data_IF_779745501066
#
_entry.id   IF_779745501066
#
_cell.length_a   1.000
_cell.length_b   1.000
_cell.length_c   1.000
_cell.angle_alpha   90.00
_cell.angle_beta   90.00
_cell.angle_gamma   90.00
#
_symmetry.space_group_name_H-M   'P 1'
#
loop_
_entity.id
_entity.type
_entity.pdbx_description
1 polymer ?
#
# COMPACT_ATOMS: atom_id res chain seq x y z
N UNK A 1 -28.51 5.40 -61.42
CA UNK A 1 -26.85 5.28 -62.01
C UNK A 1 -25.88 5.71 -61.62
N UNK A 2 -24.92 5.54 -61.31
CA UNK A 2 -23.28 6.00 -61.12
C UNK A 2 -22.84 5.44 -59.55
N UNK A 3 -22.29 4.77 -59.39
CA UNK A 3 -21.51 4.90 -57.92
C UNK A 3 -20.16 5.31 -57.97
N UNK A 4 -20.40 6.59 -57.04
CA UNK A 4 -18.60 7.06 -56.79
C UNK A 4 -18.20 6.24 -55.08
N UNK A 5 -16.80 5.33 -55.98
CA UNK A 5 -16.18 5.34 -54.89
C UNK A 5 -14.76 6.28 -54.21
N UNK A 6 -15.29 6.76 -53.19
CA UNK A 6 -14.50 7.85 -52.46
C UNK A 6 -13.56 6.59 -51.57
N UNK A 7 -11.77 6.49 -52.47
CA UNK A 7 -10.68 6.03 -51.38
C UNK A 7 -10.38 6.75 -50.14
N UNK A 8 -10.55 5.89 -49.38
CA UNK A 8 -9.82 6.56 -47.75
C UNK A 8 -8.16 5.95 -47.92
N UNK A 9 -7.62 7.34 -48.18
CA UNK A 9 -6.53 7.32 -47.78
C UNK A 9 -5.82 6.77 -47.01
N UNK A 10 -5.23 5.54 -46.37
CA UNK A 10 -4.64 5.34 -45.32
C UNK A 10 -3.33 6.61 -44.50
N UNK A 11 -2.60 7.25 -43.94
CA UNK A 11 -1.57 7.98 -43.65
C UNK A 11 -1.22 6.98 -42.66
N UNK A 12 -0.26 6.19 -43.21
CA UNK A 12 0.28 5.50 -42.20
C UNK A 12 1.69 6.57 -41.49
N UNK A 13 1.84 6.84 -40.50
CA UNK A 13 1.99 7.54 -39.47
C UNK A 13 3.83 6.21 -39.44
N UNK A 14 4.97 7.05 -39.40
CA UNK A 14 5.65 6.06 -39.25
C UNK A 14 6.29 6.22 -37.89
N UNK A 15 6.11 5.40 -36.73
CA UNK A 15 6.57 5.43 -35.66
C UNK A 15 8.19 4.81 -35.33
N UNK A 16 8.58 5.75 -34.83
CA UNK A 16 10.14 5.33 -34.56
C UNK A 16 10.69 4.44 -34.04
N UNK A 17 11.94 3.13 -34.81
CA UNK A 17 12.62 2.47 -33.87
C UNK A 17 12.89 2.77 -32.37
N UNK A 18 12.33 2.02 -31.59
CA UNK A 18 13.35 1.95 -30.24
C UNK A 18 14.07 0.87 -30.30
N UNK A 19 15.46 0.90 -30.21
CA UNK A 19 16.37 0.04 -30.59
C UNK A 19 16.23 -0.95 -29.32
N UNK A 20 16.07 -2.02 -28.92
CA UNK A 20 16.01 -3.23 -28.15
C UNK A 20 17.16 -3.62 -27.92
N UNK A 21 18.17 -3.05 -27.29
CA UNK A 21 19.43 -3.86 -27.10
C UNK A 21 19.24 -5.32 -26.41
N UNK A 22 19.23 -6.63 -27.06
CA UNK A 22 19.29 -7.43 -26.09
C UNK A 22 20.45 -7.60 -25.23
N UNK A 23 20.92 -8.03 -24.40
CA UNK A 23 22.20 -8.12 -23.74
C UNK A 23 21.57 -9.80 -23.34
N UNK A 24 22.11 -10.65 -24.30
CA UNK A 24 22.61 -12.01 -23.53
C UNK A 24 23.62 -12.16 -23.20
N UNK A 25 23.47 -11.61 -21.69
CA UNK A 25 24.72 -12.30 -20.69
C UNK A 25 24.18 -13.25 -20.31
N UNK A 26 24.78 -14.94 -20.98
CA UNK A 26 24.79 -15.69 -19.75
C UNK A 26 25.85 -16.07 -18.91
N UNK A 27 25.47 -15.50 -17.56
CA UNK A 27 25.97 -15.69 -16.44
C UNK A 27 25.48 -17.07 -15.50
N UNK A 28 26.16 -18.06 -15.82
CA UNK A 28 26.08 -18.96 -14.56
C UNK A 28 26.25 -18.71 -13.51
N UNK A 29 25.32 -17.98 -12.47
CA UNK A 29 25.45 -18.19 -11.35
C UNK A 29 25.35 -18.75 -10.61
N UNK A 30 26.53 -19.88 -9.20
CA UNK A 30 26.23 -20.32 -8.94
C UNK A 30 25.08 -20.37 -7.92
N UNK A 31 24.24 -21.02 -7.38
CA UNK A 31 23.43 -21.41 -6.79
C UNK A 31 24.29 -21.80 -5.08
N UNK A 32 24.29 -20.45 -4.27
CA UNK A 32 24.95 -20.55 -3.52
C UNK A 32 23.86 -21.00 -2.63
N UNK A 33 23.64 -22.25 -1.86
CA UNK A 33 22.90 -23.07 -1.25
C UNK A 33 23.57 -21.50 0.41
N UNK A 34 22.92 -20.97 0.29
CA UNK A 34 23.16 -20.40 1.93
C UNK A 34 22.25 -20.85 2.84
N UNK A 35 22.04 -21.75 3.94
CA UNK A 35 21.08 -21.41 4.57
C UNK A 35 20.61 -20.40 4.93
N UNK A 36 19.06 -20.04 5.38
CA UNK A 36 18.86 -18.60 6.19
C UNK A 36 20.13 -18.19 7.06
N UNK A 37 20.68 -17.70 6.74
CA UNK A 37 21.91 -16.69 8.02
C UNK A 37 21.29 -16.30 8.81
N UNK A 38 21.52 -17.06 10.20
CA UNK A 38 20.65 -16.36 11.65
C UNK A 38 20.33 -15.14 11.82
N UNK A 39 19.60 -14.63 11.66
CA UNK A 39 19.35 -12.60 11.92
C UNK A 39 19.75 -11.99 12.85
N UNK A 40 21.03 -12.11 13.42
CA UNK A 40 21.72 -11.29 13.53
C UNK A 40 21.36 -9.55 13.13
N UNK A 41 20.44 -9.49 12.16
CA UNK A 41 20.32 -7.95 11.58
C UNK A 41 20.34 -6.63 12.76
N UNK A 42 21.57 -6.12 12.60
CA UNK A 42 21.57 -5.25 13.32
C UNK A 42 21.05 -3.71 12.50
N UNK A 43 20.37 -3.70 11.50
CA UNK A 43 19.97 -2.96 10.44
C UNK A 43 19.01 -1.75 11.46
N UNK A 44 18.83 -0.93 11.43
CA UNK A 44 17.81 0.48 11.41
C UNK A 44 17.12 0.92 10.50
N UNK A 45 16.25 1.46 10.52
CA UNK A 45 15.49 2.11 9.57
C UNK A 45 15.85 3.43 9.89
N UNK A 46 15.62 4.67 9.50
CA UNK A 46 16.02 6.27 9.66
C UNK A 46 15.25 7.23 8.60
N UNK A 47 14.58 8.40 9.10
CA UNK A 47 14.10 9.08 8.34
C UNK A 47 15.12 10.22 8.08
N UNK A 48 15.92 10.63 7.17
CA UNK A 48 16.46 11.68 6.32
C UNK A 48 15.64 12.50 5.46
N UNK A 49 15.71 14.22 6.36
CA UNK A 49 15.05 15.44 5.59
C UNK A 49 16.18 15.73 5.08
N UNK A 50 16.44 16.23 3.61
CA UNK A 50 17.20 17.13 2.62
C UNK A 50 16.57 18.10 2.75
N UNK A 51 16.49 19.29 4.03
CA UNK A 51 16.09 20.34 3.87
C UNK A 51 16.38 21.53 3.03
N UNK A 52 17.67 21.58 3.20
CA UNK A 52 18.11 22.11 1.69
C UNK A 52 17.83 21.96 0.26
N UNK A 53 17.34 20.73 0.00
CA UNK A 53 16.52 20.27 -0.94
C UNK A 53 14.96 19.92 -1.13
N UNK A 54 14.54 20.37 0.03
CA UNK A 54 13.39 20.41 -0.68
C UNK A 54 13.07 22.02 -0.87
N UNK A 55 11.85 21.99 -2.12
CA UNK A 55 11.74 22.97 -2.41
C UNK A 55 10.50 23.92 -1.53
N UNK A 56 10.80 25.37 -1.73
CA UNK A 56 9.57 26.15 -0.94
C UNK A 56 8.52 25.83 -0.91
N UNK A 57 7.73 25.67 -2.18
CA UNK A 57 5.94 25.03 -2.29
C UNK A 57 5.91 23.48 -1.85
N UNK A 58 6.89 23.09 -1.05
CA UNK A 58 6.57 21.63 -0.62
C UNK A 58 6.71 21.42 0.87
N UNK A 59 7.50 22.37 1.28
CA UNK A 59 7.79 22.61 2.75
C UNK A 59 6.79 22.19 3.72
N UNK A 60 5.39 22.75 3.24
CA UNK A 60 4.35 22.80 4.48
C UNK A 60 3.59 21.48 4.26
N UNK A 61 3.40 21.11 3.10
CA UNK A 61 2.93 19.42 3.60
C UNK A 61 4.00 18.54 4.07
N UNK A 62 5.72 18.98 3.80
CA UNK A 62 6.54 17.44 4.79
C UNK A 62 6.57 18.05 6.11
N UNK A 63 6.32 19.54 6.12
CA UNK A 63 6.62 20.20 7.64
C UNK A 63 5.21 18.85 7.95
N UNK A 64 4.04 19.45 8.09
CA UNK A 64 2.86 18.35 8.62
C UNK A 64 3.18 17.25 8.99
N UNK A 65 3.69 16.19 7.92
CA UNK A 65 4.11 15.26 8.07
C UNK A 65 5.23 14.73 9.24
N UNK A 66 6.72 15.71 9.36
CA UNK A 66 7.61 15.87 10.61
C UNK A 66 6.69 15.90 11.60
N UNK A 67 5.97 16.98 11.79
CA UNK A 67 5.44 17.34 13.01
C UNK A 67 4.48 16.01 13.52
N UNK A 68 3.47 14.99 12.59
CA UNK A 68 3.30 14.22 12.93
C UNK A 68 3.90 13.18 13.67
N UNK A 69 5.15 13.04 13.44
CA UNK A 69 6.24 12.11 13.69
C UNK A 69 5.78 10.76 13.33
N UNK A 70 4.97 10.98 11.73
CA UNK A 70 4.42 9.80 11.48
C UNK A 70 5.07 9.00 11.24
N UNK A 71 6.27 9.26 10.36
CA UNK A 71 7.83 8.32 9.86
C UNK A 71 8.07 7.68 10.78
N UNK A 72 9.17 8.40 11.73
CA UNK A 72 9.67 8.27 12.95
C UNK A 72 9.40 7.35 13.47
N UNK A 73 7.68 6.87 13.73
CA UNK A 73 7.38 6.24 14.90
C UNK A 73 7.37 5.06 14.05
N UNK A 74 6.58 4.84 12.65
CA UNK A 74 6.81 4.24 11.46
C UNK A 74 8.36 2.78 11.38
N UNK A 75 9.74 3.75 11.46
CA UNK A 75 10.46 3.94 11.46
C UNK A 75 11.50 2.60 12.80
N UNK A 76 10.83 3.38 13.64
CA UNK A 76 11.39 2.91 15.15
C UNK A 76 10.19 1.95 15.76
N UNK A 77 9.31 1.54 14.59
CA UNK A 77 8.58 0.19 14.93
C UNK A 77 8.89 -1.08 14.35
N UNK A 78 9.42 -0.59 12.99
CA UNK A 78 10.21 -1.05 11.74
C UNK A 78 11.42 -1.94 12.28
N UNK A 79 11.93 -1.41 12.75
CA UNK A 79 13.36 -1.09 13.57
C UNK A 79 13.15 -2.31 14.72
N UNK A 80 12.19 -1.91 16.07
CA UNK A 80 12.06 -3.10 16.94
C UNK A 80 11.86 -4.50 16.93
N UNK A 81 10.27 -4.00 15.71
CA UNK A 81 10.12 -5.72 15.21
C UNK A 81 10.36 -6.76 13.99
N UNK A 82 11.68 -6.24 13.08
CA UNK A 82 12.32 -6.98 12.21
C UNK A 82 13.54 -7.09 12.09
N UNK A 83 14.62 -7.58 12.30
CA UNK A 83 15.79 -7.72 12.31
C UNK A 83 16.55 -7.73 10.94
N UNK A 84 16.68 -6.02 10.93
CA UNK A 84 17.13 -6.22 8.86
C UNK A 84 18.59 -6.37 8.89
N UNK A 85 18.55 -7.04 8.05
CA UNK A 85 20.20 -7.55 7.54
C UNK A 85 21.05 -6.15 7.09
N UNK A 86 20.29 -5.49 6.86
CA UNK A 86 20.57 -3.62 6.47
C UNK A 86 20.12 -2.71 7.10
N UNK A 87 20.87 -1.62 7.17
CA UNK A 87 20.12 -0.46 7.28
C UNK A 87 19.10 0.00 6.13
N UNK A 88 17.66 0.53 6.40
CA UNK A 88 17.03 1.29 5.69
C UNK A 88 16.98 2.60 5.96
N UNK A 89 17.13 3.63 4.99
CA UNK A 89 17.40 4.88 4.77
C UNK A 89 15.96 5.38 4.02
N UNK A 90 15.07 6.08 4.59
CA UNK A 90 13.92 6.83 3.50
C UNK A 90 14.21 8.52 3.52
N UNK A 91 14.70 8.99 2.04
CA UNK A 91 15.66 10.07 1.92
C UNK A 91 14.71 11.01 1.78
N UNK A 92 13.92 12.08 2.59
CA UNK A 92 12.85 13.30 1.93
C UNK A 92 13.54 14.32 1.19
N UNK A 93 13.81 14.13 -0.25
CA UNK A 93 14.02 15.53 -1.23
C UNK A 93 13.52 15.69 -1.75
N UNK A 94 13.63 16.57 -2.63
CA UNK A 94 13.23 16.78 -4.02
C UNK A 94 14.26 16.78 -5.13
N UNK A 95 15.55 16.53 -4.40
CA UNK A 95 17.03 16.61 -5.43
C UNK A 95 17.04 15.00 -5.09
N UNK A 96 16.03 14.07 -5.89
CA UNK A 96 16.33 12.65 -6.27
C UNK A 96 16.89 12.31 -7.45
N UNK A 97 17.53 11.25 -7.97
CA UNK A 97 17.68 10.56 -8.95
C UNK A 97 16.46 10.88 -10.14
N UNK A 98 16.85 11.27 -11.30
CA UNK A 98 16.11 11.52 -12.27
C UNK A 98 15.07 10.36 -12.73
N UNK A 99 13.79 10.40 -12.84
CA UNK A 99 12.62 9.45 -12.99
C UNK A 99 11.88 9.14 -11.98
N UNK A 100 12.40 9.77 -10.39
CA UNK A 100 12.14 9.65 -8.61
C UNK A 100 10.52 10.66 -8.68
N UNK A 101 9.62 10.69 -9.45
CA UNK A 101 8.16 11.09 -9.11
C UNK A 101 7.46 10.72 -7.58
N UNK A 102 7.58 9.80 -7.63
CA UNK A 102 6.93 8.70 -6.22
C UNK A 102 7.88 8.13 -5.24
N UNK A 103 6.65 7.91 -4.28
CA UNK A 103 7.76 7.56 -3.17
C UNK A 103 8.15 5.72 -4.20
N UNK A 104 9.81 5.48 -3.90
CA UNK A 104 10.32 4.62 -4.45
C UNK A 104 11.33 3.83 -3.93
N UNK A 105 11.59 2.45 -3.63
CA UNK A 105 12.20 1.50 -2.68
C UNK A 105 12.85 1.21 -3.43
N UNK A 106 14.58 1.24 -3.63
CA UNK A 106 15.60 0.69 -4.46
C UNK A 106 15.47 -1.18 -4.16
N UNK A 107 15.91 -1.26 -5.35
CA UNK A 107 15.86 -2.74 -5.54
C UNK A 107 16.96 -3.71 -4.52
N UNK A 108 18.18 -3.18 -3.89
CA UNK A 108 18.69 -3.32 -2.85
C UNK A 108 17.73 -3.60 -1.34
N UNK A 109 16.60 -2.98 -1.21
CA UNK A 109 15.53 -2.71 -0.25
C UNK A 109 16.37 -1.99 0.68
N UNK A 110 17.70 -0.98 0.63
CA UNK A 110 18.18 -0.34 1.55
C UNK A 110 18.17 1.28 1.50
N UNK A 111 17.32 1.71 0.54
CA UNK A 111 16.68 3.28 0.51
C UNK A 111 15.31 3.35 -0.12
N UNK A 112 14.57 4.23 0.55
CA UNK A 112 13.46 4.46 -0.05
C UNK A 112 13.68 6.16 -0.94
N UNK A 113 13.29 6.54 -1.67
CA UNK A 113 13.42 7.55 -2.61
C UNK A 113 12.10 8.02 -2.06
N UNK A 114 12.23 9.45 -0.98
CA UNK A 114 10.55 10.18 -0.80
C UNK A 114 10.39 11.51 -1.74
N UNK A 115 10.16 11.73 -2.67
CA UNK A 115 9.82 13.15 -2.92
C UNK A 115 9.00 14.02 -2.51
N UNK A 116 9.68 15.49 -1.71
CA UNK A 116 8.53 16.05 -1.24
C UNK A 116 7.28 16.46 -1.52
N UNK A 117 7.74 16.76 -2.92
CA UNK A 117 6.13 17.06 -4.24
C UNK A 117 5.31 15.94 -3.71
N UNK A 118 5.51 14.50 -3.43
CA UNK A 118 4.43 13.68 -3.71
C UNK A 118 3.54 14.07 -2.59
N UNK A 119 3.76 14.26 -1.60
CA UNK A 119 3.35 14.66 -0.49
C UNK A 119 2.54 15.77 -0.83
N UNK A 120 2.64 16.70 -1.39
CA UNK A 120 2.30 17.93 -1.45
C UNK A 120 1.04 17.50 -2.73
N UNK A 121 1.24 16.89 -3.81
CA UNK A 121 0.47 16.44 -4.44
C UNK A 121 -1.25 15.87 -3.99
N UNK A 122 -0.36 14.77 -3.10
CA UNK A 122 -1.50 13.90 -2.48
C UNK A 122 -2.14 15.08 -1.57
N UNK A 123 -1.51 15.81 -0.72
CA UNK A 123 -2.41 16.87 0.09
C UNK A 123 -3.26 17.74 -1.08
N UNK A 124 -2.77 18.15 -2.08
CA UNK A 124 -3.79 18.72 -3.24
C UNK A 124 -5.36 18.26 -4.06
N UNK A 125 -4.57 17.26 -4.46
CA UNK A 125 -5.62 16.26 -4.79
C UNK A 125 -7.03 16.19 -3.16
N UNK A 126 -6.20 15.38 -2.00
CA UNK A 126 -7.48 15.47 -1.27
C UNK A 126 -7.98 16.96 -0.67
N UNK A 127 -7.35 18.21 -1.06
CA UNK A 127 -8.22 19.60 -0.83
C UNK A 127 -9.14 19.20 -2.03
N UNK A 128 -9.08 19.10 -3.18
CA UNK A 128 -9.70 18.95 -4.18
C UNK A 128 -11.03 18.47 -4.06
N UNK A 129 -10.55 17.26 -3.89
CA UNK A 129 -11.63 15.81 -3.66
C UNK A 129 -12.72 16.07 -2.21
N UNK A 130 -12.36 16.59 -1.32
CA UNK A 130 -12.80 16.13 0.19
C UNK A 130 -14.10 16.73 0.04
N UNK A 131 -14.60 17.93 -0.83
CA UNK A 131 -15.36 18.73 -0.81
C UNK A 131 -16.92 18.50 -1.45
N UNK A 132 -16.66 17.24 -2.80
CA UNK A 132 -17.36 16.53 -3.33
C UNK A 132 -17.72 15.70 -2.84
N UNK A 133 -16.96 14.83 -2.17
CA UNK A 133 -17.28 13.36 -0.98
C UNK A 133 -18.28 14.14 -0.49
N UNK A 134 -17.76 15.30 0.33
CA UNK A 134 -19.20 15.38 1.42
C UNK A 134 -20.27 15.94 1.16
N UNK A 135 -20.16 16.28 -0.19
CA UNK A 135 -21.60 16.87 -0.55
C UNK A 135 -22.57 15.76 -1.19
N UNK A 136 -21.81 14.73 -1.94
CA UNK A 136 -22.42 13.50 -2.40
C UNK A 136 -22.51 12.19 -2.05
N UNK A 137 -21.88 11.81 -0.70
CA UNK A 137 -22.23 11.00 -0.24
C UNK A 137 -22.13 10.93 1.44
N UNK A 138 -21.53 12.20 1.92
CA UNK A 138 -21.22 13.01 2.90
C UNK A 138 -20.26 12.36 3.74
N UNK A 139 -19.56 12.73 4.87
CA UNK A 139 -18.61 11.79 5.20
C UNK A 139 -18.69 10.51 6.13
N UNK A 140 -17.89 9.64 6.02
CA UNK A 140 -18.04 8.36 6.26
C UNK A 140 -17.50 8.38 8.37
N UNK A 141 -18.66 7.73 8.62
CA UNK A 141 -18.82 7.57 10.23
C UNK A 141 -17.56 7.31 10.98
N UNK A 142 -16.71 5.91 10.06
CA UNK A 142 -15.66 5.59 10.69
C UNK A 142 -14.32 6.49 10.66
N UNK A 143 -14.82 7.82 10.50
CA UNK A 143 -13.09 8.73 10.78
C UNK A 143 -13.94 9.98 11.26
N UNK A 144 -13.51 10.74 12.38
CA UNK A 144 -14.25 11.77 13.25
C UNK A 144 -14.45 13.19 11.96
N UNK A 145 -15.38 13.90 12.62
CA UNK A 145 -14.90 15.34 11.81
C UNK A 145 -14.16 15.62 11.48
N UNK A 146 -13.03 15.87 12.88
CA UNK A 146 -11.98 16.83 13.35
C UNK A 146 -10.97 16.18 12.31
N UNK A 147 -10.92 14.67 11.87
CA UNK A 147 -10.08 13.60 11.25
C UNK A 147 -10.13 14.10 9.58
N UNK A 148 -11.05 13.91 9.16
CA UNK A 148 -12.08 14.34 7.79
C UNK A 148 -11.36 15.36 7.13
N UNK A 149 -9.93 16.09 7.52
CA UNK A 149 -9.37 16.67 6.42
C UNK A 149 -8.48 16.70 5.64
N UNK A 150 -7.99 17.79 4.68
CA UNK A 150 -7.26 17.24 3.47
C UNK A 150 -5.58 16.95 4.76
N UNK A 151 -5.36 17.68 5.57
CA UNK A 151 -4.04 17.83 6.32
C UNK A 151 -3.78 15.93 7.03
N UNK A 152 -4.74 15.90 8.16
CA UNK A 152 -5.37 14.55 8.36
C UNK A 152 -4.86 12.98 7.99
N UNK A 153 -5.82 13.16 6.72
CA UNK A 153 -5.63 12.03 5.47
C UNK A 153 -4.67 12.54 4.66
N UNK A 154 -4.15 13.67 4.38
CA UNK A 154 -2.72 13.40 3.84
C UNK A 154 -1.67 12.56 4.89
N UNK A 155 -1.38 13.03 5.96
CA UNK A 155 -0.49 12.22 6.69
C UNK A 155 -0.87 10.59 6.90
N UNK A 156 -2.56 10.57 7.23
CA UNK A 156 -2.41 9.07 7.30
C UNK A 156 -2.16 8.24 5.74
N UNK A 157 -2.70 8.89 4.36
CA UNK A 157 -2.35 8.48 3.12
C UNK A 157 -0.52 8.64 3.04
N UNK A 158 0.05 8.88 3.56
CA UNK A 158 1.51 9.08 3.38
C UNK A 158 2.15 7.98 4.45
N UNK A 159 1.16 7.76 5.68
CA UNK A 159 1.65 6.67 6.66
C UNK A 159 1.59 5.16 5.80
N UNK A 160 0.64 4.74 5.22
CA UNK A 160 0.09 3.85 4.64
C UNK A 160 1.01 3.54 3.51
N UNK A 161 1.17 4.59 2.21
CA UNK A 161 2.72 4.87 1.30
C UNK A 161 3.71 4.29 1.64
N UNK A 162 4.26 4.98 3.35
CA UNK A 162 5.84 4.58 3.81
C UNK A 162 5.30 3.08 3.87
N UNK A 163 4.62 2.62 4.82
CA UNK A 163 4.09 1.17 4.72
C UNK A 163 4.14 -0.30 3.94
N UNK A 164 3.72 0.70 2.47
CA UNK A 164 3.92 -0.07 1.28
C UNK A 164 5.59 -0.08 0.53
N UNK A 165 5.81 1.08 0.80
CA UNK A 165 7.43 0.61 0.58
C UNK A 165 8.23 0.37 1.03
N UNK A 166 8.12 0.34 3.10
CA UNK A 166 8.58 -0.94 3.32
C UNK A 166 8.34 -2.27 3.74
N UNK A 167 7.21 -2.63 2.96
CA UNK A 167 6.89 -3.86 2.20
C UNK A 167 8.29 -4.13 1.15
N UNK A 168 8.23 -3.32 0.28
CA UNK A 168 8.89 -3.99 -0.93
C UNK A 168 10.75 -3.78 -0.40
N UNK A 169 10.66 -3.22 0.90
CA UNK A 169 12.11 -2.71 1.47
C UNK A 169 12.33 -4.42 1.98
N UNK A 170 11.14 -4.77 3.17
CA UNK A 170 11.36 -6.14 3.38
C UNK A 170 11.57 -7.45 2.67
N UNK A 171 10.82 -7.23 1.03
CA UNK A 171 10.81 -7.95 0.35
C UNK A 171 12.14 -8.49 0.16
N UNK A 172 12.89 -7.31 -0.17
CA UNK A 172 14.22 -7.50 -1.03
C UNK A 172 15.05 -7.70 -0.15
N UNK A 173 15.56 -7.10 1.14
CA UNK A 173 16.49 -7.46 2.08
C UNK A 173 16.29 -9.05 2.46
N UNK A 174 15.13 -9.42 2.60
CA UNK A 174 14.63 -10.77 3.63
C UNK A 174 14.35 -11.97 2.90
N UNK A 175 14.37 -11.80 1.28
CA UNK A 175 14.16 -12.46 0.21
C UNK A 175 13.09 -13.17 0.51
N UNK A 176 11.94 -12.37 1.09
CA UNK A 176 10.60 -13.17 1.03
C UNK A 176 9.54 -14.17 0.38
N UNK A 177 9.44 -15.10 0.08
CA UNK A 177 8.72 -15.36 -1.13
C UNK A 177 7.32 -14.74 -1.39
N UNK A 178 7.01 -14.71 -2.57
CA UNK A 178 5.91 -14.37 -3.20
C UNK A 178 5.14 -15.35 -3.82
N UNK A 179 3.94 -15.52 -3.90
CA UNK A 179 2.53 -15.89 -4.63
C UNK A 179 1.69 -14.91 -5.71
N UNK A 180 2.31 -13.87 -5.55
CA UNK A 180 1.25 -13.17 -6.84
C UNK A 180 2.75 -11.71 -6.96
N UNK A 181 1.84 -10.65 -6.90
CA UNK A 181 2.69 -9.25 -8.51
C UNK A 181 3.04 -8.98 -6.37
N UNK A 182 4.51 -8.36 -6.60
CA UNK A 182 5.56 -8.18 -5.60
C UNK A 182 4.41 -6.39 -4.96
N UNK A 183 3.86 -5.72 -6.05
CA UNK A 183 2.71 -4.44 -5.48
C UNK A 183 1.95 -4.62 -5.18
N UNK A 184 1.15 -5.61 -5.15
CA UNK A 184 -0.21 -6.17 -4.23
C UNK A 184 -0.02 -6.94 -2.80
N UNK A 185 1.70 -7.21 -2.84
CA UNK A 185 2.42 -7.72 -1.51
C UNK A 185 2.71 -6.75 -0.90
N UNK A 186 3.12 -5.76 -1.28
CA UNK A 186 3.71 -4.18 -0.88
C UNK A 186 2.52 -3.54 0.05
N UNK A 187 1.40 -3.67 -0.83
CA UNK A 187 -0.02 -3.44 -0.36
C UNK A 187 -0.86 -4.28 0.67
N UNK A 188 -0.28 -5.14 0.81
CA UNK A 188 -1.04 -6.27 1.80
C UNK A 188 0.21 -5.73 3.05
N UNK A 189 1.37 -5.54 3.06
CA UNK A 189 2.41 -5.30 4.02
C UNK A 189 2.12 -4.34 4.61
N UNK A 190 1.60 -3.04 4.14
CA UNK A 190 1.01 -1.97 4.23
C UNK A 190 0.06 -2.11 4.85
N UNK A 191 -1.43 -2.57 4.97
CA UNK A 191 -2.44 -2.76 5.42
C UNK A 191 -1.91 -3.45 6.87
N UNK A 192 -1.13 -4.40 6.62
CA UNK A 192 -1.16 -5.51 7.76
C UNK A 192 -0.32 -4.79 8.56
N UNK A 193 0.64 -4.06 8.65
CA UNK A 193 1.12 -3.06 9.65
C UNK A 193 0.62 -2.00 9.72
N UNK A 194 -0.30 -1.35 9.13
CA UNK A 194 -0.79 0.06 9.97
C UNK A 194 -2.04 -0.94 10.61
N UNK A 195 -2.79 -1.83 10.33
CA UNK A 195 -3.85 -2.27 10.88
C UNK A 195 -3.54 -2.64 12.31
N UNK A 196 -2.67 -3.39 12.34
CA UNK A 196 -1.80 -3.70 13.64
C UNK A 196 -1.06 -2.83 14.81
N UNK A 197 -0.99 -1.43 14.12
CA UNK A 197 -0.91 -0.62 15.08
C UNK A 197 -2.19 -0.28 15.91
N UNK A 198 -1.39 -0.25 17.58
CA UNK A 198 -2.20 -0.07 18.56
C UNK A 198 -2.75 1.25 18.90
N UNK A 199 -1.64 1.81 18.84
CA UNK A 199 -1.98 3.65 18.39
C UNK A 199 -2.77 4.81 17.66
N UNK A 200 -2.65 3.70 16.13
CA UNK A 200 -3.34 4.61 15.50
C UNK A 200 -4.53 3.58 14.53
N UNK A 201 -4.36 2.67 14.78
CA UNK A 201 -4.98 1.32 14.41
C UNK A 201 -5.41 1.56 13.13
N UNK A 202 -6.71 1.62 12.18
CA UNK A 202 -7.15 1.53 11.07
C UNK A 202 -7.16 2.88 9.95
N UNK A 203 -5.92 3.84 10.62
CA UNK A 203 -6.29 5.31 10.18
C UNK A 203 -5.57 5.19 9.00
N UNK A 204 -4.44 4.81 8.91
CA UNK A 204 -3.61 4.85 7.89
C UNK A 204 -3.92 3.98 6.64
N UNK A 205 -4.80 3.24 6.76
CA UNK A 205 -5.59 2.68 5.97
C UNK A 205 -6.72 2.79 5.26
N UNK A 206 -7.35 3.63 6.02
CA UNK A 206 -8.66 4.78 6.29
C UNK A 206 -8.09 5.38 4.93
N UNK A 207 -7.04 6.62 5.77
CA UNK A 207 -6.37 7.22 4.70
C UNK A 207 -6.31 7.57 3.41
N UNK A 208 -5.37 5.95 3.24
CA UNK A 208 -5.14 5.60 2.07
C UNK A 208 -6.24 5.51 0.97
N UNK A 209 -7.55 4.59 1.39
CA UNK A 209 -8.32 4.69 1.20
C UNK A 209 -9.47 5.85 0.09
N UNK A 210 -9.13 6.92 1.30
CA UNK A 210 -9.17 8.08 0.57
C UNK A 210 -9.00 9.03 -0.41
N UNK A 211 -7.32 8.87 -0.01
CA UNK A 211 -6.21 9.57 -0.66
C UNK A 211 -6.52 8.70 -2.52
N UNK A 212 -6.76 7.02 -2.70
CA UNK A 212 -6.60 6.57 -3.45
C UNK A 212 -8.39 6.89 -4.11
N UNK A 213 -9.39 6.87 -3.77
CA UNK A 213 -10.46 7.56 -4.39
C UNK A 213 -10.27 8.51 -4.90
N UNK A 214 -9.69 9.71 -4.35
CA UNK A 214 -8.93 10.95 -4.52
C UNK A 214 -8.18 10.88 -6.11
N UNK A 215 -7.39 10.00 -5.94
CA UNK A 215 -6.94 9.70 -6.75
C UNK A 215 -7.60 8.80 -8.29
N UNK A 216 -8.34 8.31 -8.01
CA UNK A 216 -8.86 7.22 -9.41
C UNK A 216 -9.77 8.49 -9.98
N UNK A 217 -10.67 9.30 -8.71
CA UNK A 217 -11.63 10.49 -9.52
C UNK A 217 -10.55 11.06 -10.42
N UNK A 218 -9.45 11.57 -10.34
CA UNK A 218 -8.82 12.69 -11.76
C UNK A 218 -8.74 11.19 -13.05
N UNK A 219 -8.94 10.31 -13.06
CA UNK A 219 -8.31 9.47 -13.65
C UNK A 219 -10.07 8.40 -14.47
N UNK A 220 -11.04 8.92 -14.51
CA UNK A 220 -11.82 8.35 -14.36
C UNK A 220 -12.61 7.54 -15.62
N UNK A 221 -11.95 7.46 -16.92
CA UNK A 221 -11.58 6.34 -17.76
C UNK A 221 -10.73 5.58 -17.94
N UNK A 222 -10.77 4.15 -17.62
CA UNK A 222 -9.64 2.84 -17.46
C UNK A 222 -8.93 2.83 -18.95
N UNK A 223 -7.59 2.64 -18.79
CA UNK A 223 -7.08 2.05 -20.70
C UNK A 223 -6.61 1.03 -20.23
N UNK A 224 -5.78 0.30 -21.18
CA UNK A 224 -5.28 -0.76 -21.32
C UNK A 224 -3.99 -0.38 -20.37
N UNK A 225 -3.52 0.56 -20.36
CA UNK A 225 -2.33 0.82 -19.12
C UNK A 225 -2.53 0.47 -18.07
N UNK A 226 -3.57 0.85 -17.55
CA UNK A 226 -4.08 0.79 -16.37
C UNK A 226 -4.23 -0.73 -15.95
N UNK A 227 -4.42 -1.46 -17.13
CA UNK A 227 -4.57 -3.08 -16.50
C UNK A 227 -2.98 -3.75 -17.19
N UNK A 228 -2.17 -3.31 -17.50
CA UNK A 228 -0.92 -3.41 -17.92
C UNK A 228 0.09 -3.12 -17.27
N UNK A 229 -0.18 -2.00 -16.15
CA UNK A 229 -0.16 -1.96 -14.96
C UNK A 229 1.01 -2.95 -14.31
N UNK A 230 2.26 -3.01 -13.31
CA UNK A 230 2.29 -3.57 -12.49
C UNK A 230 1.53 -3.81 -10.72
N UNK A 231 0.98 -2.38 -10.56
CA UNK A 231 0.13 -1.95 -9.83
C UNK A 231 -1.39 -2.81 -9.98
N UNK A 232 -2.25 -3.33 -9.24
CA UNK A 232 -3.70 -3.05 -9.14
C UNK A 232 -4.45 -1.74 -9.67
N UNK A 233 -5.64 -2.18 -10.45
CA UNK A 233 -6.33 -0.82 -10.42
C UNK A 233 -6.54 0.20 -9.50
N UNK A 234 -6.49 1.29 -9.19
CA UNK A 234 -6.90 2.23 -8.17
C UNK A 234 -7.72 1.77 -7.65
N UNK A 235 -9.12 1.94 -7.80
CA UNK A 235 -10.04 1.38 -7.26
C UNK A 235 -10.36 0.33 -6.40
N UNK A 236 -9.82 -1.27 -7.54
CA UNK A 236 -9.44 -2.37 -6.82
C UNK A 236 -8.82 -2.26 -5.14
N UNK A 237 -7.52 -1.26 -5.83
CA UNK A 237 -6.57 -0.70 -4.28
C UNK A 237 -7.52 -0.10 -3.10
N UNK A 238 -8.02 0.75 -3.32
CA UNK A 238 -9.58 1.06 -2.26
C UNK A 238 -10.89 0.23 -1.81
N UNK A 239 -10.80 -1.01 -2.31
CA UNK A 239 -11.65 -1.89 -1.87
C UNK A 239 -10.91 -2.60 -1.24
N UNK A 240 -9.88 -3.55 -1.79
CA UNK A 240 -8.73 -4.06 -0.88
C UNK A 240 -8.62 -3.68 0.86
N UNK A 241 -8.12 -2.04 0.74
CA UNK A 241 -7.50 -1.42 2.42
C UNK A 241 -8.94 -1.68 3.21
N UNK A 242 -10.44 -0.83 2.21
CA UNK A 242 -11.49 -1.27 2.69
C UNK A 242 -12.10 -2.01 3.35
N UNK A 243 -11.80 -3.19 2.37
CA UNK A 243 -12.00 -4.91 3.27
C UNK A 243 -11.38 -5.17 4.41
N UNK A 244 -10.16 -5.41 4.36
CA UNK A 244 -8.93 -5.18 5.33
C UNK A 244 -9.40 -4.49 6.61
N UNK A 245 -9.63 -3.00 6.21
CA UNK A 245 -9.88 -2.47 7.72
C UNK A 245 -11.51 -3.19 8.16
N UNK A 246 -12.43 -3.63 7.56
CA UNK A 246 -13.80 -3.86 7.92
C UNK A 246 -13.80 -5.47 8.39
N UNK A 247 -12.58 -6.06 7.85
CA UNK A 247 -12.25 -8.07 8.17
C UNK A 247 -11.67 -7.92 9.78
N UNK A 248 -10.44 -6.13 10.03
CA UNK A 248 -10.12 -6.45 11.38
C UNK A 248 -11.21 -6.39 12.51
N UNK A 249 -11.82 -5.53 11.74
CA UNK A 249 -13.07 -4.77 13.35
C UNK A 249 -14.47 -4.79 13.08
N UNK A 250 -15.07 -6.00 12.63
CA UNK A 250 -16.28 -5.71 11.82
C UNK A 250 -17.49 -5.13 12.60
N UNK A 251 -17.64 -5.74 13.85
CA UNK A 251 -18.02 -4.97 14.90
C UNK A 251 -18.42 -3.33 14.75
N UNK A 252 -17.06 -2.76 15.01
CA UNK A 252 -17.06 -1.24 14.56
C UNK A 252 -16.99 -0.56 13.20
N UNK A 253 -16.41 -1.40 12.71
CA UNK A 253 -16.22 -0.48 11.22
C UNK A 253 -17.70 -1.21 10.15
N UNK A 254 -17.89 -2.69 10.01
CA UNK A 254 -19.17 -3.06 9.12
C UNK A 254 -20.23 -1.25 8.67
N UNK A 255 -21.04 -0.96 10.16
CA UNK A 255 -22.07 -0.39 10.15
C UNK A 255 -21.63 1.12 9.54
N UNK A 256 -19.86 1.59 9.55
CA UNK A 256 -19.72 2.92 9.22
C UNK A 256 -19.32 2.92 7.94
N UNK A 257 -19.25 1.62 7.05
CA UNK A 257 -18.45 1.69 6.22
C UNK A 257 -19.63 1.06 4.94
N UNK A 258 -19.97 0.01 5.68
CA UNK A 258 -20.96 -0.92 4.20
C UNK A 258 -22.29 -0.24 3.91
N UNK A 259 -22.88 0.79 5.65
CA UNK A 259 -24.01 0.63 5.17
C UNK A 259 -24.15 2.38 4.68
N UNK A 260 -22.80 3.16 5.12
CA UNK A 260 -22.31 4.27 4.17
C UNK A 260 -22.10 4.13 3.06
N UNK A 261 -22.26 3.17 2.32
CA UNK A 261 -21.73 2.47 1.30
C UNK A 261 -20.21 2.87 0.29
N UNK A 262 -19.56 3.08 1.25
CA UNK A 262 -18.56 3.41 1.34
C UNK A 262 -17.77 1.71 0.56
N UNK A 263 -18.15 0.82 0.96
CA UNK A 263 -18.05 -0.53 0.91
C UNK A 263 -19.20 -1.83 0.52
N UNK A 264 -19.10 -2.22 -1.08
CA UNK A 264 -20.45 -3.28 -1.41
C UNK A 264 -20.74 -4.02 -0.59
N UNK A 265 -21.82 -4.18 0.24
CA UNK A 265 -22.36 -5.14 0.78
C UNK A 265 -21.69 -6.81 0.63
N UNK A 266 -21.79 -7.26 -0.63
CA UNK A 266 -21.08 -8.20 -1.40
C UNK A 266 -20.01 -8.37 -0.99
N UNK A 267 -18.97 -7.30 -1.13
CA UNK A 267 -17.58 -7.63 -0.69
C UNK A 267 -17.27 -7.29 0.47
N UNK A 268 -17.89 -7.22 1.83
CA UNK A 268 -17.87 -6.68 2.88
C UNK A 268 -18.35 -8.29 3.89
N UNK A 269 -19.28 -9.07 3.11
CA UNK A 269 -19.30 -10.57 3.41
C UNK A 269 -17.69 -11.64 3.67
N UNK A 270 -16.68 -11.27 2.63
CA UNK A 270 -15.59 -12.22 2.88
C UNK A 270 -14.60 -11.40 3.67
N UNK A 271 -14.82 -9.55 3.99
CA UNK A 271 -13.78 -9.09 4.75
C UNK A 271 -13.03 -9.57 5.47
N UNK A 272 -13.55 -10.11 6.38
CA UNK A 272 -13.37 -11.08 7.37
C UNK A 272 -11.81 -12.14 7.39
N UNK A 273 -12.63 -13.00 6.20
CA UNK A 273 -11.63 -13.79 5.40
C UNK A 273 -10.33 -13.12 5.25
N UNK A 274 -10.86 -12.10 4.43
CA UNK A 274 -9.32 -11.66 3.68
C UNK A 274 -8.51 -11.33 4.39
N UNK A 275 -8.99 -10.51 5.41
CA UNK A 275 -8.15 -10.24 6.76
C UNK A 275 -7.69 -11.29 7.45
N UNK A 276 -8.27 -12.53 7.88
CA UNK A 276 -7.42 -13.18 9.07
C UNK A 276 -6.36 -14.13 7.77
N UNK A 277 -6.73 -14.25 6.55
CA UNK A 277 -5.60 -14.74 5.51
C UNK A 277 -4.31 -14.05 5.60
N UNK A 278 -4.74 -12.92 5.13
CA UNK A 278 -3.54 -11.55 5.21
C UNK A 278 -2.36 -11.44 6.39
N UNK A 279 -3.56 -11.33 7.35
CA UNK A 279 -2.67 -10.75 8.58
C UNK A 279 -1.66 -12.02 9.43
N UNK A 280 -2.56 -13.61 8.94
CA UNK A 280 -1.81 -14.83 9.22
C UNK A 280 -0.51 -15.24 8.26
N UNK A 281 -0.78 -14.58 7.07
CA UNK A 281 0.33 -14.96 5.99
C UNK A 281 1.52 -13.93 6.49
N UNK A 282 1.27 -12.66 6.81
CA UNK A 282 2.43 -11.95 7.08
C UNK A 282 2.93 -11.92 8.06
N UNK A 283 2.07 -12.91 9.24
CA UNK A 283 2.66 -12.96 10.76
C UNK A 283 3.82 -14.40 10.36
N UNK A 284 3.07 -15.10 9.43
CA UNK A 284 4.05 -16.46 8.87
C UNK A 284 5.50 -16.30 8.44
N UNK A 285 5.47 -15.19 7.40
CA UNK A 285 6.29 -14.55 6.24
C UNK A 285 7.48 -13.90 7.70
N UNK A 286 6.83 -13.15 8.47
CA UNK A 286 7.96 -12.51 9.27
C UNK A 286 8.30 -13.14 10.44
N UNK A 287 8.11 -13.89 11.21
CA UNK A 287 8.28 -14.23 12.09
C UNK A 287 9.48 -15.19 12.63
N UNK A 288 10.19 -15.58 11.63
CA UNK A 288 11.60 -16.46 11.32
C UNK A 288 12.53 -14.79 11.23
N UNK A 289 11.94 -13.68 11.27
CA UNK A 289 13.10 -12.47 10.81
C UNK A 289 12.74 -11.25 11.83
N UNK A 290 12.14 -12.01 12.88
CA UNK A 290 12.03 -10.93 13.87
C UNK A 290 12.99 -11.05 15.04
N UNK A 291 12.91 -9.19 15.51
CA UNK A 291 14.25 -9.24 16.48
C UNK A 291 13.99 -10.42 18.17
N UNK A 292 14.71 -10.59 18.91
CA UNK A 292 15.24 -11.49 19.29
C UNK A 292 14.02 -10.91 20.92
N UNK A 293 13.80 -9.10 21.16
CA UNK A 293 12.87 -8.64 22.23
C UNK A 293 11.72 -9.06 21.56
N UNK A 294 11.09 -8.86 20.12
CA UNK A 294 9.89 -9.47 19.55
C UNK A 294 9.49 -10.96 19.07
N UNK A 295 10.08 -11.71 19.71
CA UNK A 295 9.68 -12.96 19.30
C UNK A 295 8.78 -13.25 20.08
N UNK A 296 8.29 -13.48 21.04
CA UNK A 296 7.34 -13.73 21.98
C UNK A 296 6.15 -12.87 21.22
N UNK A 297 5.86 -11.76 21.29
CA UNK A 297 4.51 -10.89 20.47
C UNK A 297 4.57 -11.79 19.46
N UNK A 298 5.43 -11.55 18.29
CA UNK A 298 5.42 -12.24 17.00
C UNK A 298 4.55 -13.59 17.12
N UNK A 299 5.22 -14.61 17.65
CA UNK A 299 4.48 -15.98 17.87
C UNK A 299 3.29 -15.86 18.33
N UNK A 300 2.73 -14.95 19.51
CA UNK A 300 1.52 -14.87 19.91
C UNK A 300 0.83 -14.40 19.19
N UNK A 301 0.79 -13.43 18.34
CA UNK A 301 0.46 -12.40 17.37
C UNK A 301 0.10 -13.87 16.30
N UNK A 302 0.96 -14.34 15.54
CA UNK A 302 0.84 -15.59 14.73
C UNK A 302 -0.41 -16.62 15.21
N UNK A 303 -0.05 -17.30 16.02
CA UNK A 303 -1.14 -18.31 16.52
C UNK A 303 -2.54 -17.52 16.92
N UNK A 304 -2.48 -16.78 17.30
CA UNK A 304 -4.09 -15.78 17.40
C UNK A 304 -4.45 -15.50 15.59
N UNK A 305 -3.98 -15.18 15.08
CA UNK A 305 -4.03 -14.69 13.61
C UNK A 305 -4.15 -16.50 13.11
N UNK A 306 -3.91 -17.50 13.03
CA UNK A 306 -3.94 -18.68 12.81
C UNK A 306 -5.41 -19.09 13.08
N UNK A 307 -5.89 -19.20 14.45
CA UNK A 307 -6.91 -19.43 14.93
C UNK A 307 -7.94 -18.81 14.45
N UNK A 308 -7.87 -17.32 14.02
CA UNK A 308 -8.91 -16.73 13.73
C UNK A 308 -9.15 -17.09 12.38
N UNK A 309 -8.04 -17.08 11.84
CA UNK A 309 -8.12 -18.09 10.35
C UNK A 309 -9.22 -18.93 10.23
N UNK A 310 -8.88 -20.06 11.07
CA UNK A 310 -9.41 -21.19 11.11
C UNK A 310 -10.84 -21.33 11.70
N UNK A 311 -11.60 -20.65 12.67
CA UNK A 311 -12.92 -19.82 12.86
C UNK A 311 -13.12 -19.21 11.84
N UNK A 312 -12.78 -18.29 11.19
CA UNK A 312 -13.62 -17.80 9.98
C UNK A 312 -13.62 -19.17 9.06
N UNK A 313 -12.72 -19.90 8.65
CA UNK A 313 -12.45 -21.23 7.77
C UNK A 313 -13.85 -21.92 8.13
N UNK A 314 -14.21 -22.37 9.18
CA UNK A 314 -15.44 -23.16 10.10
C UNK A 314 -16.80 -22.41 9.39
N UNK A 315 -17.10 -21.00 9.60
CA UNK A 315 -18.31 -20.20 9.34
C UNK A 315 -18.52 -19.84 7.73
N UNK A 316 -17.41 -19.80 6.97
CA UNK A 316 -17.46 -19.65 5.67
C UNK A 316 -18.77 -19.81 4.56
N UNK A 317 -18.15 -21.15 4.98
CA UNK A 317 -19.00 -22.18 3.64
C UNK A 317 -21.04 -21.90 4.54
N UNK A 318 -21.20 -21.77 5.12
CA UNK A 318 -22.42 -20.98 5.79
C UNK A 318 -22.77 -19.55 5.30
N UNK A 319 -21.91 -19.18 5.43
CA UNK A 319 -21.89 -17.37 4.80
C UNK A 319 -21.94 -17.42 3.36
N UNK A 320 -21.31 -18.17 2.13
CA UNK A 320 -21.33 -18.31 0.84
C UNK A 320 -22.54 -19.12 0.86
N UNK A 321 -23.42 -19.91 1.23
CA UNK A 321 -24.84 -20.58 1.31
C UNK A 321 -25.74 -19.60 1.10
N UNK A 322 -25.93 -19.01 2.24
CA UNK A 322 -26.75 -17.57 2.71
C UNK A 322 -26.81 -16.56 1.19
N UNK A 323 -25.32 -16.35 0.79
CA UNK A 323 -25.45 -15.63 0.16
C UNK A 323 -26.15 -15.97 -1.61
N UNK A 324 -25.32 -17.28 -1.79
CA UNK A 324 -26.23 -18.62 -3.31
C UNK A 324 -27.73 -18.11 -2.80
N UNK A 325 -28.54 -18.43 -2.03
CA UNK A 325 -29.67 -18.70 -1.55
C UNK A 325 -30.63 -17.20 -1.59
N UNK A 326 -29.96 -16.25 -1.54
CA UNK A 326 -30.52 -14.58 -1.71
C UNK A 326 -30.53 -13.97 -2.99
N UNK A 327 -29.58 -14.93 -3.98
CA UNK A 327 -29.74 -14.50 -5.44
C UNK A 327 -30.44 -15.41 -6.13
#
# INVERSE_FOLDING_TARGET
MRRETGRLRRSIAVVGSLLLTLFLGTSCSRHDDSTPAEANGKGRVSIVYQDDAILPENRDAIKKIRESGVFERMADRLTKAVALPHDLQVVVSDKLPKGIDCATTKLDGRTIFWPAAFSKETHDVLTEFLPEVISSKGQPRAISKENFTADVLNVWGNEFVLGHEFGHALIHQLNLPLTGLEEDSADGFATFFTVNDKDTRANAALGASVLFDALASKKPNLTLEDFSSDHAVVLQRVYNFLSAVVGSDPQRLQNSLVTDGYLPQIRAMLCRKEWTQLNYGWWTLLEPHVTDGYKKEAQTARQQALKDLEEENQVLPDKIRQIRGGL
#
